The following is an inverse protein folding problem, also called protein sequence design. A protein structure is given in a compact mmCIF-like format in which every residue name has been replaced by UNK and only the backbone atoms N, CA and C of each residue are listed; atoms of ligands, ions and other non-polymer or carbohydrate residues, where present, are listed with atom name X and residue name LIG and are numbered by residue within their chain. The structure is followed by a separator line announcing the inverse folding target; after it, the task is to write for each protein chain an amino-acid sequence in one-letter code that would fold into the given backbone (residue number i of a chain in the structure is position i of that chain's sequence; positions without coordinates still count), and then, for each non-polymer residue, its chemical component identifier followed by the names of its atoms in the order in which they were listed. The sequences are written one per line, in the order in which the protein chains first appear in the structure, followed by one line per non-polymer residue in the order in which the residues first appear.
data_IF_272499463676
#
_entry.id   IF_272499463676
#
_cell.length_a   1.000
_cell.length_b   1.000
_cell.length_c   1.000
_cell.angle_alpha   90.00
_cell.angle_beta   90.00
_cell.angle_gamma   90.00
#
_symmetry.space_group_name_H-M   'P 1'
#
loop_
_entity.id
_entity.type
_entity.pdbx_description
1 polymer ?
#
# COMPACT_ATOMS: atom_id res chain seq x y z
N UNK A 1 11.35 -3.66 25.93
CA UNK A 1 11.44 -4.92 24.95
C UNK A 1 13.45 -4.29 24.79
N UNK A 2 14.81 -4.76 25.29
CA UNK A 2 16.07 -4.56 24.87
C UNK A 2 16.07 -5.46 23.74
N UNK A 3 17.31 -4.71 22.70
CA UNK A 3 17.11 -5.33 21.57
C UNK A 3 17.60 -6.67 21.14
N UNK A 4 17.93 -7.00 22.24
CA UNK A 4 18.31 -8.54 22.38
C UNK A 4 16.99 -9.15 22.51
N UNK A 5 16.00 -8.84 22.15
CA UNK A 5 14.66 -9.67 22.42
C UNK A 5 14.16 -9.46 20.94
N UNK A 6 14.51 -8.77 20.16
CA UNK A 6 14.12 -9.02 19.25
C UNK A 6 14.62 -9.73 18.04
N UNK A 7 15.77 -10.48 18.35
CA UNK A 7 16.68 -11.30 17.34
C UNK A 7 17.28 -10.46 16.05
N UNK A 8 17.66 -9.43 16.37
CA UNK A 8 18.46 -8.13 15.45
C UNK A 8 19.70 -8.32 16.46
N UNK A 9 20.79 -9.06 15.63
CA UNK A 9 22.00 -8.55 16.40
C UNK A 9 22.57 -7.29 15.43
N UNK A 10 23.37 -7.41 16.74
CA UNK A 10 24.25 -5.69 16.83
C UNK A 10 25.37 -5.71 15.34
N UNK A 11 25.76 -6.76 15.12
CA UNK A 11 26.25 -7.03 13.91
C UNK A 11 25.47 -6.46 12.49
N UNK A 12 24.50 -6.55 12.23
CA UNK A 12 23.38 -6.19 11.32
C UNK A 12 23.19 -4.54 11.54
N UNK A 13 23.13 -3.70 12.54
CA UNK A 13 22.83 -2.58 12.56
C UNK A 13 24.43 -1.74 12.63
N UNK A 14 25.42 -2.27 12.44
CA UNK A 14 26.53 -2.14 12.32
C UNK A 14 27.02 -1.88 11.19
N UNK A 15 26.94 -3.24 10.24
CA UNK A 15 27.05 -3.66 8.40
C UNK A 15 25.78 -2.27 8.19
N UNK A 16 24.71 -1.95 8.35
CA UNK A 16 23.61 -0.83 8.21
C UNK A 16 23.86 0.62 7.93
N UNK A 17 25.07 0.99 9.44
CA UNK A 17 25.11 1.90 9.19
C UNK A 17 26.41 2.19 8.42
N UNK A 18 27.55 0.74 8.61
CA UNK A 18 28.72 1.05 7.34
C UNK A 18 28.94 1.21 6.22
N UNK A 19 27.97 0.47 5.73
CA UNK A 19 27.55 0.03 4.37
C UNK A 19 26.96 1.95 3.67
N UNK A 20 26.29 2.64 4.78
CA UNK A 20 25.25 4.09 4.54
C UNK A 20 26.49 5.27 4.54
N UNK A 21 26.90 5.33 6.10
CA UNK A 21 26.85 6.41 6.62
C UNK A 21 28.84 6.61 6.41
N UNK A 22 29.47 5.41 6.28
CA UNK A 22 31.10 5.90 6.59
C UNK A 22 31.80 4.55 5.85
N UNK A 23 33.01 4.74 5.72
CA UNK A 23 34.02 4.29 5.12
C UNK A 23 35.23 3.70 6.70
N UNK A 24 34.85 4.37 6.95
CA UNK A 24 35.58 4.15 8.21
C UNK A 24 35.24 2.97 9.06
N UNK A 25 36.26 2.22 10.32
CA UNK A 25 35.58 1.15 11.16
C UNK A 25 33.97 1.48 11.93
N UNK A 26 32.59 1.33 11.98
CA UNK A 26 31.99 1.80 13.15
C UNK A 26 32.34 0.88 14.23
N UNK A 27 31.63 2.07 15.61
CA UNK A 27 31.51 0.96 16.54
C UNK A 27 30.33 1.83 17.09
N UNK A 28 29.67 0.56 17.68
CA UNK A 28 27.65 1.15 18.06
C UNK A 28 28.46 1.33 19.56
N UNK A 29 28.05 2.36 20.45
CA UNK A 29 27.85 3.02 21.87
C UNK A 29 26.61 2.48 22.30
N UNK A 30 25.77 2.66 21.33
CA UNK A 30 24.18 2.18 22.26
C UNK A 30 23.25 2.44 21.36
N UNK A 31 22.71 1.49 21.55
CA UNK A 31 21.14 1.49 21.16
C UNK A 31 19.86 1.59 21.67
N UNK A 32 19.03 2.70 21.42
CA UNK A 32 17.55 2.59 21.87
C UNK A 32 16.23 1.86 20.80
N UNK A 33 15.64 0.94 21.01
CA UNK A 33 14.54 0.35 19.97
C UNK A 33 13.04 1.21 20.45
N UNK A 34 12.34 1.51 20.02
CA UNK A 34 10.41 1.45 20.65
C UNK A 34 9.69 0.89 19.59
N UNK A 35 8.97 -0.34 19.62
CA UNK A 35 7.92 -0.61 18.71
C UNK A 35 7.09 0.56 18.54
N UNK A 36 6.99 0.16 17.25
CA UNK A 36 5.77 1.58 16.27
C UNK A 36 5.07 1.10 15.85
N UNK A 37 4.61 -0.75 16.45
CA UNK A 37 3.57 -1.52 15.81
C UNK A 37 2.44 -1.00 16.55
N UNK A 38 1.10 0.05 15.89
CA UNK A 38 0.03 0.26 16.68
C UNK A 38 -1.19 -0.68 16.26
N UNK A 39 -1.70 -1.25 17.45
CA UNK A 39 -2.82 -2.25 17.68
C UNK A 39 -4.08 -1.83 16.42
N UNK A 40 -3.93 -2.68 15.31
CA UNK A 40 -5.18 -2.54 14.31
C UNK A 40 -4.26 -2.04 12.78
N UNK A 41 -3.24 -1.26 12.92
CA UNK A 41 -2.79 -0.80 11.74
C UNK A 41 -1.35 -1.98 11.17
N UNK A 42 -0.75 -2.49 11.84
CA UNK A 42 0.32 -3.50 11.46
C UNK A 42 -0.17 -4.87 11.58
N UNK A 43 -0.89 -5.44 10.94
CA UNK A 43 -1.11 -6.65 11.06
C UNK A 43 -0.03 -7.57 10.40
N UNK A 44 0.42 -7.15 9.41
CA UNK A 44 1.60 -8.07 8.62
C UNK A 44 2.96 -7.75 8.75
N UNK A 45 3.07 -6.92 10.21
CA UNK A 45 5.26 -6.75 9.95
C UNK A 45 4.61 -5.94 11.72
N UNK A 46 5.97 -6.23 11.59
CA UNK A 46 6.40 -5.25 13.68
C UNK A 46 7.10 -4.88 13.11
N UNK A 47 7.01 -3.41 13.40
CA UNK A 47 7.97 -2.07 13.41
C UNK A 47 8.51 -1.86 14.42
N UNK A 48 9.84 -1.15 14.59
CA UNK A 48 10.35 -0.91 15.32
C UNK A 48 11.27 0.43 14.80
N UNK A 49 11.30 1.73 15.59
CA UNK A 49 12.34 2.87 15.47
C UNK A 49 13.58 2.48 16.44
N UNK A 50 14.62 2.69 15.95
CA UNK A 50 15.93 2.25 16.38
C UNK A 50 16.91 3.29 16.14
N UNK A 51 17.02 4.24 17.15
CA UNK A 51 18.03 5.25 17.16
C UNK A 51 19.63 4.33 17.73
N UNK A 52 20.78 4.97 16.64
CA UNK A 52 22.50 3.76 17.23
C UNK A 52 22.95 4.99 17.31
N UNK A 53 23.58 4.93 18.54
CA UNK A 53 24.54 5.74 18.75
C UNK A 53 25.76 4.82 18.78
N UNK A 54 26.84 6.16 18.02
CA UNK A 54 28.18 5.14 17.15
C UNK A 54 29.11 6.27 17.39
N UNK A 55 30.55 5.69 17.09
CA UNK A 55 31.81 5.76 16.42
C UNK A 55 32.48 5.54 15.48
N UNK A 56 33.15 6.48 14.79
CA UNK A 56 33.48 6.30 13.50
C UNK A 56 35.41 6.27 13.61
N UNK A 57 35.65 5.13 13.59
CA UNK A 57 37.05 5.18 13.92
C UNK A 57 37.89 5.53 12.22
N UNK A 58 38.42 6.36 12.66
CA UNK A 58 39.54 6.79 11.68
C UNK A 58 40.81 6.56 11.76
N UNK A 59 41.61 5.90 10.63
CA UNK A 59 43.22 5.59 10.47
C UNK A 59 43.98 6.57 11.01
N UNK A 60 43.39 8.06 10.61
CA UNK A 60 44.53 8.80 11.12
C UNK A 60 44.30 9.69 12.10
N UNK A 61 43.48 9.94 12.73
CA UNK A 61 43.30 11.12 14.08
C UNK A 61 42.54 10.72 15.15
N UNK A 62 42.76 11.18 16.34
CA UNK A 62 42.16 11.52 17.71
C UNK A 62 40.97 11.77 17.99
N UNK A 63 40.41 12.19 17.03
CA UNK A 63 39.03 12.58 17.07
C UNK A 63 38.10 11.22 16.91
N UNK A 64 37.67 10.94 18.19
CA UNK A 64 36.50 10.08 18.81
C UNK A 64 35.18 11.04 18.68
N UNK A 65 34.51 11.55 17.57
CA UNK A 65 33.45 12.01 17.13
C UNK A 65 32.22 11.00 16.84
N UNK A 66 31.68 10.92 18.02
CA UNK A 66 30.05 10.30 18.38
C UNK A 66 29.17 11.04 17.45
N UNK A 67 28.40 9.80 16.90
CA UNK A 67 27.41 10.18 15.94
C UNK A 67 26.25 9.63 16.34
N UNK A 68 24.74 9.84 15.84
CA UNK A 68 24.08 9.11 15.58
C UNK A 68 22.92 8.98 14.50
N UNK A 69 22.27 8.05 14.32
CA UNK A 69 21.23 7.90 13.66
C UNK A 69 20.12 7.21 13.79
N UNK A 70 18.87 7.64 13.40
CA UNK A 70 17.55 6.83 13.19
C UNK A 70 17.38 6.22 12.36
N UNK A 71 16.96 4.70 12.34
CA UNK A 71 16.49 3.82 11.86
C UNK A 71 15.17 2.98 11.57
N UNK A 72 14.81 2.60 10.67
CA UNK A 72 13.76 1.77 10.92
C UNK A 72 13.46 -0.06 10.71
N UNK A 73 13.21 -0.92 11.65
CA UNK A 73 13.25 -1.82 10.87
C UNK A 73 11.97 -2.48 11.24
N UNK A 74 12.29 -3.53 9.86
CA UNK A 74 11.23 -4.23 9.68
C UNK A 74 11.29 -6.05 9.72
N UNK A 75 10.28 -6.32 10.65
CA UNK A 75 10.24 -7.68 11.20
C UNK A 75 8.96 -8.40 10.93
N UNK A 76 8.63 -9.94 10.13
CA UNK A 76 8.25 -10.69 10.61
C UNK A 76 7.08 -10.40 11.34
N UNK A 77 5.72 -11.02 11.80
CA UNK A 77 5.20 -10.57 12.93
C UNK A 77 5.48 -11.66 13.77
N UNK A 78 5.51 -10.94 14.76
CA UNK A 78 5.84 -11.50 16.50
C UNK A 78 4.29 -13.20 16.68
N UNK A 79 2.75 -12.86 15.92
CA UNK A 79 2.15 -13.62 15.93
C UNK A 79 2.06 -14.58 15.50
N UNK A 80 1.71 -15.63 15.91
CA UNK A 80 2.50 -17.13 14.76
C UNK A 80 1.10 -17.02 13.27
N UNK A 81 -0.20 -16.52 13.53
CA UNK A 81 -0.90 -16.70 12.81
C UNK A 81 -1.02 -15.50 11.55
N UNK A 82 -0.72 -14.26 11.61
CA UNK A 82 -0.24 -13.53 10.98
C UNK A 82 1.05 -13.89 10.41
N UNK A 83 2.21 -14.55 10.84
CA UNK A 83 3.33 -14.54 10.08
C UNK A 83 3.13 -15.91 8.96
N UNK A 84 2.07 -16.71 9.33
CA UNK A 84 1.87 -17.46 8.30
C UNK A 84 0.91 -17.41 7.41
N UNK A 85 0.35 -16.37 7.56
CA UNK A 85 -0.55 -15.16 6.20
C UNK A 85 0.86 -14.66 5.66
N UNK A 86 1.73 -13.96 6.53
CA UNK A 86 2.78 -13.39 5.15
C UNK A 86 3.81 -14.43 4.43
N UNK A 87 4.32 -15.54 5.18
CA UNK A 87 4.87 -16.77 4.34
C UNK A 87 3.94 -17.25 3.62
N UNK A 88 2.68 -17.69 3.71
CA UNK A 88 2.05 -18.29 2.61
C UNK A 88 1.83 -17.57 1.83
N UNK A 89 2.08 -15.55 1.63
CA UNK A 89 1.89 -15.21 0.11
C UNK A 89 3.05 -14.15 -0.63
N UNK A 90 3.91 -15.10 0.44
CA UNK A 90 5.24 -14.56 0.47
C UNK A 90 5.61 -12.62 0.28
N UNK A 91 4.77 -12.31 1.31
CA UNK A 91 5.17 -10.64 1.46
C UNK A 91 6.52 -9.73 1.56
N UNK A 92 7.18 -10.47 2.52
CA UNK A 92 8.62 -10.09 3.04
C UNK A 92 9.55 -10.78 1.93
N UNK A 93 9.32 -11.29 1.17
CA UNK A 93 10.38 -11.73 -0.20
C UNK A 93 9.84 -10.53 -1.17
N UNK A 94 8.64 -10.28 -1.04
CA UNK A 94 8.31 -9.26 -2.84
C UNK A 94 8.69 -7.75 -1.99
N UNK A 95 8.59 -7.37 -0.95
CA UNK A 95 8.70 -6.21 -0.06
C UNK A 95 10.26 -6.00 -0.12
N UNK A 96 11.18 -6.96 -0.06
CA UNK A 96 12.58 -6.47 -0.41
C UNK A 96 13.05 -6.80 -1.79
N UNK A 97 12.83 -7.34 -2.42
CA UNK A 97 12.82 -7.51 -3.79
C UNK A 97 12.38 -6.22 -4.71
N UNK A 98 11.20 -5.42 -4.02
CA UNK A 98 10.76 -4.06 -4.37
C UNK A 98 11.89 -3.15 -3.78
N UNK A 99 12.35 -2.96 -2.62
CA UNK A 99 13.48 -2.40 -2.09
C UNK A 99 14.83 -2.49 -2.47
N UNK A 100 15.16 -3.65 -2.51
CA UNK A 100 16.69 -3.39 -2.79
C UNK A 100 16.70 -3.84 -4.62
N UNK A 101 15.83 -4.46 -5.54
CA UNK A 101 16.19 -4.59 -6.84
C UNK A 101 15.42 -3.24 -7.54
N UNK A 102 14.19 -3.11 -7.38
CA UNK A 102 13.10 -2.04 -7.99
C UNK A 102 13.56 -0.89 -7.53
N UNK A 103 13.36 -0.20 -6.26
CA UNK A 103 13.09 1.20 -5.81
C UNK A 103 14.37 1.83 -6.54
N UNK A 104 15.56 1.28 -6.15
CA UNK A 104 16.89 1.96 -6.17
C UNK A 104 17.11 2.63 -7.65
N UNK A 105 16.85 1.50 -8.96
CA UNK A 105 16.54 1.86 -10.23
C UNK A 105 15.70 2.60 -10.60
N UNK A 106 14.39 2.50 -9.94
CA UNK A 106 13.41 3.78 -10.15
C UNK A 106 14.17 5.33 -9.67
N UNK A 107 14.55 5.02 -8.40
CA UNK A 107 14.73 6.60 -8.08
C UNK A 107 16.02 7.85 -9.28
N UNK A 108 17.04 6.58 -9.58
CA UNK A 108 17.91 7.01 -10.58
C UNK A 108 17.80 7.16 -11.33
N UNK A 109 16.59 7.05 -12.05
CA UNK A 109 15.90 7.38 -13.54
C UNK A 109 15.09 8.59 -13.12
N UNK A 110 14.34 8.54 -12.54
CA UNK A 110 13.26 9.56 -12.00
C UNK A 110 13.91 10.83 -11.61
N UNK A 111 14.54 10.67 -10.89
CA UNK A 111 15.68 11.43 -10.00
C UNK A 111 14.99 12.20 -9.11
N UNK A 112 14.38 11.10 -8.10
CA UNK A 112 13.07 11.41 -7.34
C UNK A 112 13.35 10.13 -6.60
N UNK A 113 13.55 10.43 -5.40
CA UNK A 113 13.18 8.71 -4.50
C UNK A 113 11.66 8.72 -4.03
N UNK A 114 11.44 7.62 -4.58
CA UNK A 114 9.94 6.94 -4.59
C UNK A 114 9.44 6.59 -3.01
N UNK A 115 9.76 6.20 -2.80
CA UNK A 115 10.22 5.33 -1.52
C UNK A 115 11.41 5.74 -0.15
N UNK A 116 11.47 4.63 0.73
CA UNK A 116 12.42 4.55 1.81
C UNK A 116 13.67 3.71 0.93
N UNK A 117 14.62 4.29 1.58
CA UNK A 117 16.46 3.64 1.04
C UNK A 117 16.49 2.58 1.84
N UNK A 118 16.81 1.53 1.79
CA UNK A 118 16.87 -0.16 2.51
C UNK A 118 18.87 0.16 2.70
N UNK A 119 18.61 0.13 3.98
CA UNK A 119 19.99 0.20 4.17
C UNK A 119 20.94 -1.44 4.54
N UNK A 120 20.13 -2.39 5.09
CA UNK A 120 20.46 -3.83 5.33
C UNK A 120 19.40 -4.64 5.02
N UNK A 121 19.42 -5.11 4.63
CA UNK A 121 18.48 -7.03 4.99
C UNK A 121 19.16 -8.16 5.31
N UNK A 122 18.44 -9.23 5.92
CA UNK A 122 18.47 -10.23 6.09
C UNK A 122 17.50 -11.16 5.64
N UNK A 123 17.68 -12.32 4.87
CA UNK A 123 16.90 -13.34 3.80
C UNK A 123 16.14 -14.21 5.55
N UNK A 124 17.07 -14.54 6.17
CA UNK A 124 16.76 -15.57 7.42
C UNK A 124 16.92 -15.55 8.63
N UNK A 125 16.25 -14.76 10.29
CA UNK A 125 14.92 -14.58 9.07
C UNK A 125 14.83 -13.04 8.28
N UNK A 126 13.85 -12.95 7.87
CA UNK A 126 13.74 -11.51 7.12
C UNK A 126 13.62 -10.87 7.93
N UNK A 127 14.58 -9.54 7.89
CA UNK A 127 15.00 -8.17 8.34
C UNK A 127 15.18 -7.52 7.97
N UNK A 128 14.46 -5.69 7.39
CA UNK A 128 14.69 -5.02 7.23
C UNK A 128 14.69 -3.74 8.03
N UNK A 129 16.34 -2.94 7.35
CA UNK A 129 16.50 -1.49 8.45
C UNK A 129 16.13 -0.99 7.05
N UNK A 130 15.67 0.43 7.25
CA UNK A 130 15.64 1.62 6.38
C UNK A 130 15.93 2.55 7.16
N UNK A 131 16.49 3.79 6.17
CA UNK A 131 16.25 4.81 6.54
C UNK A 131 15.12 5.51 7.56
N UNK A 132 15.12 6.19 8.42
CA UNK A 132 13.49 6.66 8.93
C UNK A 132 13.15 8.16 8.68
N UNK A 133 11.99 8.21 7.50
CA UNK A 133 11.76 9.22 6.79
C UNK A 133 11.11 10.48 7.64
N UNK A 134 10.90 10.29 8.57
CA UNK A 134 10.73 10.69 9.70
C UNK A 134 11.39 12.10 9.97
N UNK A 135 12.65 11.51 9.84
CA UNK A 135 13.87 12.59 10.07
C UNK A 135 14.09 13.69 8.65
N UNK A 136 13.54 13.78 7.33
CA UNK A 136 13.32 13.87 6.53
C UNK A 136 12.02 14.86 6.43
N UNK A 137 11.18 15.02 7.62
CA UNK A 137 9.93 15.25 7.19
C UNK A 137 8.85 15.18 6.40
N UNK A 138 8.76 13.95 6.41
CA UNK A 138 8.27 12.98 6.18
C UNK A 138 6.69 12.65 7.42
N UNK A 139 5.47 12.41 6.62
CA UNK A 139 4.49 12.37 8.30
C UNK A 139 3.51 11.15 7.00
N UNK A 140 2.80 10.74 7.58
CA UNK A 140 1.59 10.10 7.26
C UNK A 140 0.68 11.21 7.62
N UNK A 141 -0.51 11.28 7.18
CA UNK A 141 -1.76 12.17 7.32
C UNK A 141 -2.97 10.72 8.17
N UNK A 142 -3.79 11.71 8.73
CA UNK A 142 -4.90 11.10 9.42
C UNK A 142 -5.74 10.44 8.78
N UNK A 143 -5.83 9.20 8.91
CA UNK A 143 -7.15 8.47 7.58
C UNK A 143 -8.39 8.85 7.95
N UNK A 144 -9.21 9.21 9.09
CA UNK A 144 -10.12 9.79 9.22
C UNK A 144 -10.29 11.06 8.65
N UNK A 145 -9.56 12.03 7.94
CA UNK A 145 -9.39 13.04 7.47
C UNK A 145 -9.55 12.83 6.23
N UNK A 146 -9.40 11.86 5.60
CA UNK A 146 -8.75 11.55 3.91
C UNK A 146 -8.11 12.33 3.31
N UNK A 147 -7.80 12.60 1.94
CA UNK A 147 -6.72 12.96 1.54
C UNK A 147 -7.63 14.50 0.54
N UNK A 148 -7.20 15.59 0.39
CA UNK A 148 -7.41 16.67 -0.13
C UNK A 148 -7.12 16.24 -1.39
N UNK A 149 -8.30 17.55 -2.10
CA UNK A 149 -7.75 17.56 -3.79
C UNK A 149 -6.06 17.29 -4.45
N UNK A 150 -5.34 18.38 -3.44
CA UNK A 150 -3.80 18.89 -3.90
C UNK A 150 -3.01 17.60 -3.06
N UNK A 151 -3.50 16.97 -2.26
CA UNK A 151 -2.66 15.87 -1.37
C UNK A 151 -3.19 14.61 -2.61
N UNK A 152 -4.16 14.26 -2.98
CA UNK A 152 -4.34 13.30 -4.50
C UNK A 152 -3.55 13.34 -5.62
N UNK A 153 -3.64 14.63 -5.90
CA UNK A 153 -2.76 15.27 -7.14
C UNK A 153 -1.09 14.66 -6.66
N UNK A 154 -0.23 15.02 -5.80
CA UNK A 154 0.51 14.98 -5.59
C UNK A 154 0.64 13.19 -5.59
N UNK A 155 0.01 12.45 -4.83
CA UNK A 155 -0.22 10.72 -4.56
C UNK A 155 -0.09 10.45 -6.01
N UNK A 156 -1.10 10.36 -6.64
CA UNK A 156 -1.69 9.87 -8.40
C UNK A 156 -0.36 10.97 -9.39
N UNK A 157 0.49 12.02 -8.78
CA UNK A 157 1.80 11.89 -9.85
C UNK A 157 2.61 10.72 -9.30
N UNK A 158 3.12 10.49 -8.03
CA UNK A 158 4.20 9.72 -7.54
C UNK A 158 3.70 8.28 -7.92
N UNK A 159 2.55 7.95 -7.79
CA UNK A 159 1.92 6.53 -8.58
C UNK A 159 2.62 6.74 -10.04
N UNK A 160 2.28 7.49 -10.85
CA UNK A 160 2.46 7.33 -11.95
C UNK A 160 4.00 7.34 -12.77
N UNK A 161 4.69 8.34 -11.88
CA UNK A 161 6.60 7.93 -12.07
C UNK A 161 6.66 6.83 -11.08
N UNK A 162 6.06 6.46 -10.46
CA UNK A 162 6.68 4.94 -10.05
C UNK A 162 6.22 3.69 -10.66
N UNK A 163 4.88 3.73 -11.95
CA UNK A 163 4.91 2.99 -12.84
C UNK A 163 5.39 3.27 -14.18
N UNK A 164 6.10 4.85 -14.12
CA UNK A 164 6.82 4.67 -15.53
C UNK A 164 8.23 4.81 -15.10
N UNK A 165 8.81 4.41 -13.77
CA UNK A 165 10.33 3.71 -13.87
C UNK A 165 9.61 2.54 -13.66
N UNK A 166 8.78 1.66 -13.53
CA UNK A 166 9.04 0.31 -13.40
C UNK A 166 8.90 -0.04 -14.90
N UNK A 167 7.97 0.39 -15.59
CA UNK A 167 8.31 0.29 -17.43
C UNK A 167 9.64 0.27 -18.32
N UNK A 168 10.88 1.14 -17.41
CA UNK A 168 11.71 1.34 -18.13
C UNK A 168 12.78 0.20 -16.94
N UNK A 169 12.04 -0.22 -16.08
CA UNK A 169 13.12 -1.43 -15.15
C UNK A 169 12.79 -2.67 -16.18
N UNK A 170 11.46 -3.02 -16.30
CA UNK A 170 10.94 -3.91 -17.16
C UNK A 170 12.05 -3.94 -18.51
N UNK A 171 11.91 -2.90 -19.42
CA UNK A 171 12.47 -2.87 -20.73
C UNK A 171 13.98 -3.13 -20.30
N UNK A 172 14.77 -3.03 -19.54
CA UNK A 172 16.17 -3.44 -18.90
C UNK A 172 16.17 -4.75 -18.68
N UNK A 173 15.31 -5.38 -17.82
CA UNK A 173 15.33 -6.20 -17.34
C UNK A 173 14.13 -7.32 -16.83
N UNK A 174 13.45 -7.55 -17.64
CA UNK A 174 11.80 -8.54 -17.73
C UNK A 174 11.98 -9.16 -15.86
N UNK A 175 12.42 -9.96 -16.23
CA UNK A 175 12.90 -11.03 -15.43
C UNK A 175 12.47 -10.24 -13.80
N UNK A 176 13.21 -9.14 -13.49
CA UNK A 176 12.89 -8.21 -12.18
C UNK A 176 11.15 -8.46 -12.41
N UNK A 177 10.41 -7.89 -13.15
CA UNK A 177 8.89 -7.26 -12.55
C UNK A 177 8.12 -8.48 -13.12
N UNK A 178 8.55 -9.76 -13.63
CA UNK A 178 7.41 -10.99 -14.15
C UNK A 178 7.45 -11.85 -12.73
N UNK A 179 8.77 -11.67 -11.95
CA UNK A 179 8.20 -12.08 -10.56
C UNK A 179 7.86 -11.48 -9.56
N UNK A 180 6.83 -10.71 -9.85
CA UNK A 180 5.59 -10.63 -9.25
C UNK A 180 4.63 -10.49 -9.63
N UNK A 181 4.27 -11.63 -11.18
CA UNK A 181 2.57 -11.63 -11.44
C UNK A 181 1.81 -12.79 -10.17
N UNK A 182 2.40 -12.77 -8.94
CA UNK A 182 1.90 -14.03 -8.45
C UNK A 182 1.27 -13.01 -6.69
N UNK A 183 1.74 -11.45 -6.88
CA UNK A 183 1.76 -10.60 -5.88
C UNK A 183 0.35 -10.32 -5.56
N UNK A 184 -0.03 -9.72 -4.78
CA UNK A 184 -1.25 -8.61 -4.90
C UNK A 184 -2.09 -9.06 -3.47
N UNK A 185 -2.95 -7.95 -3.17
CA UNK A 185 -3.58 -8.43 -1.68
C UNK A 185 -4.74 -9.40 -1.63
N UNK A 186 -5.24 -9.72 -2.61
CA UNK A 186 -6.38 -10.52 -3.03
C UNK A 186 -5.73 -11.63 -3.74
N UNK A 187 -4.71 -11.83 -3.97
CA UNK A 187 -4.19 -12.66 -4.65
C UNK A 187 -4.60 -14.65 -4.69
N UNK A 188 -4.55 -15.39 -5.53
CA UNK A 188 -4.60 -16.83 -5.09
C UNK A 188 -3.86 -17.31 -3.81
N UNK A 189 -2.91 -16.46 -2.97
CA UNK A 189 -2.32 -17.13 -2.34
C UNK A 189 -3.33 -16.43 -0.81
N UNK A 190 -3.98 -16.08 -1.07
CA UNK A 190 -5.17 -15.24 -0.13
C UNK A 190 -5.45 -16.39 0.61
N UNK A 191 -6.48 -16.16 1.68
CA UNK A 191 -6.45 -17.35 2.68
C UNK A 191 -7.90 -17.07 2.11
N UNK A 192 -8.62 -18.41 1.92
CA UNK A 192 -9.99 -18.56 1.20
C UNK A 192 -10.91 -17.64 2.45
N UNK A 193 -10.62 -17.81 3.52
CA UNK A 193 -11.37 -17.14 4.30
C UNK A 193 -11.45 -15.45 4.40
N UNK A 194 -10.65 -15.27 3.94
CA UNK A 194 -10.51 -13.47 3.64
C UNK A 194 -11.44 -13.20 2.49
N UNK A 195 -11.75 -13.86 1.50
CA UNK A 195 -12.69 -14.35 0.64
C UNK A 195 -14.16 -14.73 1.16
N UNK A 196 -14.25 -15.18 2.11
CA UNK A 196 -15.05 -15.56 2.58
C UNK A 196 -15.61 -14.31 3.25
N UNK A 197 -15.01 -13.55 4.18
CA UNK A 197 -15.13 -12.38 4.83
C UNK A 197 -15.89 -11.55 4.19
N UNK A 198 -15.47 -11.24 2.41
CA UNK A 198 -15.77 -10.38 1.73
C UNK A 198 -17.77 -10.90 0.95
N UNK A 199 -17.47 -11.54 0.82
CA UNK A 199 -18.50 -12.68 0.64
C UNK A 199 -19.78 -12.28 2.09
N UNK A 200 -19.49 -12.41 2.69
CA UNK A 200 -20.66 -12.19 3.75
C UNK A 200 -20.52 -10.30 4.12
N UNK A 201 -19.80 -9.86 3.97
CA UNK A 201 -19.79 -8.11 4.27
C UNK A 201 -20.93 -7.65 3.28
N UNK A 202 -20.45 -8.34 1.81
CA UNK A 202 -21.28 -7.56 0.56
C UNK A 202 -22.33 -8.25 0.94
N UNK A 203 -22.65 -9.23 1.20
CA UNK A 203 -23.93 -9.97 1.59
C UNK A 203 -25.08 -8.76 2.74
N UNK A 204 -23.89 -8.34 3.87
CA UNK A 204 -25.12 -7.94 4.94
C UNK A 204 -25.30 -6.38 4.74
N UNK A 205 -24.29 -5.55 3.91
CA UNK A 205 -24.13 -4.32 3.08
C UNK A 205 -25.55 -4.63 2.30
N UNK A 206 -25.58 -5.41 1.28
CA UNK A 206 -26.69 -5.32 0.18
C UNK A 206 -28.19 -5.86 1.30
N UNK A 207 -28.44 -6.63 2.01
CA UNK A 207 -29.18 -6.36 3.14
C UNK A 207 -29.84 -5.37 3.40
N UNK A 208 -28.97 -4.56 4.30
CA UNK A 208 -29.52 -3.14 4.84
C UNK A 208 -29.88 -2.21 3.73
N UNK A 209 -28.90 -2.37 2.46
CA UNK A 209 -29.41 -1.60 1.67
C UNK A 209 -30.55 -1.42 1.01
N UNK A 210 -31.85 -2.61 0.98
CA UNK A 210 -33.00 -2.56 0.80
C UNK A 210 -33.73 -1.85 1.85
N UNK A 211 -33.18 -1.98 2.88
CA UNK A 211 -34.39 -1.25 3.91
C UNK A 211 -34.33 0.56 3.92
N UNK A 212 -33.18 0.80 3.00
CA UNK A 212 -33.13 2.64 2.82
C UNK A 212 -33.86 3.03 1.70
N UNK A 213 -34.84 3.65 2.03
CA UNK A 213 -36.17 4.00 1.81
C UNK A 213 -35.78 5.82 1.31
N UNK A 214 -34.99 6.17 1.90
CA UNK A 214 -34.56 7.81 2.25
C UNK A 214 -33.69 7.77 0.36
N UNK A 215 -32.93 6.48 0.13
CA UNK A 215 -31.75 6.94 -1.19
C UNK A 215 -32.06 5.52 -1.91
N UNK A 216 -33.51 5.82 -2.78
CA UNK A 216 -33.80 4.60 -3.46
C UNK A 216 -32.68 3.83 -4.84
N UNK A 217 -31.66 4.71 -5.15
CA UNK A 217 -30.48 4.43 -6.00
C UNK A 217 -29.34 3.56 -4.84
N UNK A 218 -29.64 3.70 -3.64
CA UNK A 218 -28.54 2.76 -3.11
C UNK A 218 -29.55 1.58 -2.93
N UNK A 219 -31.07 1.12 -2.80
CA UNK A 219 -31.96 0.39 -2.87
C UNK A 219 -31.80 -0.71 -3.94
N UNK A 220 -31.54 0.40 -4.95
CA UNK A 220 -32.09 -0.73 -6.71
C UNK A 220 -30.44 -1.42 -6.74
N UNK A 221 -29.25 -0.98 -6.19
CA UNK A 221 -28.03 -1.38 -5.86
C UNK A 221 -27.90 -2.93 -5.15
N UNK A 222 -28.90 -2.78 -4.06
CA UNK A 222 -28.71 -3.91 -3.10
C UNK A 222 -29.14 -5.51 -4.01
N UNK A 223 -29.80 -5.82 -4.98
CA UNK A 223 -29.73 -6.80 -5.42
C UNK A 223 -28.33 -7.35 -6.17
N UNK A 224 -27.97 -6.24 -7.24
CA UNK A 224 -26.38 -6.62 -7.80
C UNK A 224 -25.61 -7.32 -6.77
N UNK A 225 -25.15 -6.14 -5.39
CA UNK A 225 -24.52 -6.42 -4.82
C UNK A 225 -24.01 -8.08 -3.94
N UNK A 226 -25.71 -7.99 -3.61
CA UNK A 226 -25.84 -9.55 -3.01
C UNK A 226 -25.68 -10.55 -4.21
N UNK A 227 -26.21 -10.31 -5.13
CA UNK A 227 -25.56 -11.05 -6.65
C UNK A 227 -24.17 -11.45 -6.79
N UNK A 228 -23.21 -10.33 -6.64
CA UNK A 228 -22.00 -9.92 -6.58
C UNK A 228 -21.25 -10.76 -5.68
N UNK A 229 -21.52 -11.13 -4.72
CA UNK A 229 -20.69 -11.41 -3.49
C UNK A 229 -20.81 -13.22 -3.55
N UNK A 230 -21.93 -13.31 -4.04
CA UNK A 230 -21.67 -15.09 -4.73
C UNK A 230 -20.32 -15.41 -5.81
N UNK A 231 -19.64 -14.40 -6.47
CA UNK A 231 -18.73 -14.31 -7.11
C UNK A 231 -17.41 -13.89 -6.66
N UNK A 232 -17.76 -12.73 -5.50
CA UNK A 232 -16.74 -11.87 -5.37
C UNK A 232 -15.07 -12.46 -5.24
N UNK A 233 -15.26 -13.70 -4.73
CA UNK A 233 -13.33 -14.72 -4.69
C UNK A 233 -12.99 -14.38 -5.97
N UNK A 234 -13.60 -15.41 -7.25
CA UNK A 234 -12.99 -15.60 -7.71
C UNK A 234 -12.66 -14.39 -9.01
N UNK A 235 -13.82 -13.30 -8.98
CA UNK A 235 -13.61 -11.97 -9.42
C UNK A 235 -12.55 -11.79 -8.93
N UNK A 236 -12.49 -10.82 -7.48
CA UNK A 236 -10.95 -10.88 -6.76
C UNK A 236 -9.93 -11.29 -7.26
N UNK A 237 -9.61 -12.53 -7.02
CA UNK A 237 -8.35 -13.02 -7.94
C UNK A 237 -8.04 -13.00 -9.04
N UNK A 238 -8.75 -12.79 -10.23
CA UNK A 238 -9.02 -12.47 -11.42
C UNK A 238 -8.38 -10.99 -11.77
N UNK A 239 -8.50 -10.29 -10.99
CA UNK A 239 -8.27 -8.88 -11.11
C UNK A 239 -6.89 -8.29 -11.55
N UNK A 240 -6.01 -8.96 -10.94
CA UNK A 240 -4.47 -9.42 -11.03
C UNK A 240 -4.13 -10.05 -12.31
N UNK A 241 -4.78 -10.46 -13.29
CA UNK A 241 -4.64 -11.74 -14.55
C UNK A 241 -3.89 -10.84 -15.34
N UNK A 242 -2.20 -11.11 -15.53
CA UNK A 242 -1.70 -10.36 -16.43
C UNK A 242 -2.14 -11.15 -18.37
N UNK A 243 -1.80 -9.77 -18.76
CA UNK A 243 -2.72 -9.54 -19.78
C UNK A 243 -1.56 -8.75 -20.80
N UNK A 244 -0.70 -9.43 -21.83
CA UNK A 244 0.47 -9.17 -22.01
C UNK A 244 -0.09 -8.25 -23.36
N UNK A 245 -1.32 -7.92 -23.48
CA UNK A 245 -1.88 -7.01 -24.98
C UNK A 245 -2.04 -5.75 -23.97
N UNK A 246 -2.11 -5.99 -22.46
CA UNK A 246 -2.13 -4.61 -22.22
C UNK A 246 -1.07 -3.97 -21.04
N UNK A 247 -1.17 -2.35 -21.36
CA UNK A 247 -0.15 -1.82 -20.51
C UNK A 247 0.23 -2.17 -18.81
N UNK A 248 1.14 -2.55 -18.65
CA UNK A 248 1.43 -3.13 -17.84
C UNK A 248 2.76 -2.83 -16.98
N UNK A 249 2.74 -2.69 -15.54
CA UNK A 249 3.05 -1.63 -14.78
C UNK A 249 3.70 -2.61 -13.47
N UNK A 250 4.73 -2.48 -12.56
CA UNK A 250 4.67 -2.80 -10.93
C UNK A 250 3.85 -1.50 -10.59
N UNK A 251 2.72 -2.19 -9.82
CA UNK A 251 1.83 -1.82 -9.36
C UNK A 251 2.30 -1.71 -7.24
N UNK A 252 2.38 -0.68 -6.85
CA UNK A 252 2.29 -0.61 -4.94
C UNK A 252 1.54 -2.28 -4.83
N UNK A 253 0.27 -1.80 -4.91
CA UNK A 253 -1.00 -2.87 -4.97
C UNK A 253 -1.62 -2.85 -3.37
N UNK A 254 -0.63 -1.69 -2.57
CA UNK A 254 -2.11 -1.19 -1.39
C UNK A 254 -1.37 0.32 -1.31
N UNK A 255 -1.32 1.03 -2.11
CA UNK A 255 -1.16 2.37 -1.79
C UNK A 255 -2.36 3.08 -1.54
N UNK A 256 -2.61 2.91 -0.01
CA UNK A 256 -3.81 3.62 0.66
C UNK A 256 -2.90 5.02 1.86
N UNK A 257 -3.47 5.62 2.39
CA UNK A 257 -3.30 6.53 3.43
C UNK A 257 -1.86 6.56 4.49
N UNK A 258 -2.47 5.14 5.03
CA UNK A 258 -1.23 4.78 6.15
C UNK A 258 -0.08 4.38 4.90
N UNK A 259 0.09 3.96 4.09
CA UNK A 259 1.00 3.74 2.84
C UNK A 259 1.71 5.08 2.54
N UNK A 260 1.64 6.30 2.16
CA UNK A 260 1.83 7.28 1.93
C UNK A 260 2.33 8.13 3.08
N UNK A 261 3.51 8.80 2.79
CA UNK A 261 3.74 10.02 3.70
C UNK A 261 4.63 11.07 2.89
N UNK A 262 3.81 12.24 3.45
CA UNK A 262 4.16 13.58 2.70
C UNK A 262 4.69 14.34 3.50
N UNK A 263 5.90 15.25 2.81
CA UNK A 263 6.37 16.21 3.59
C UNK A 263 5.53 17.63 3.40
N UNK A 264 5.42 18.09 4.11
CA UNK A 264 4.85 19.60 4.20
C UNK A 264 5.72 21.03 4.52
N UNK A 265 5.45 22.05 3.69
CA UNK A 265 5.94 23.27 3.97
C UNK A 265 5.90 23.78 5.62
N UNK A 266 6.40 24.69 5.80
CA UNK A 266 6.25 25.64 7.16
C UNK A 266 4.62 25.89 7.29
N UNK A 267 3.95 26.24 6.23
CA UNK A 267 2.64 26.84 5.88
C UNK A 267 1.62 25.39 5.84
N UNK A 268 2.28 24.55 6.25
CA UNK A 268 1.00 23.25 5.84
C UNK A 268 0.77 22.66 5.01
N UNK A 269 1.50 23.05 3.90
CA UNK A 269 1.00 22.71 2.47
C UNK A 269 1.93 21.46 2.15
N UNK A 270 0.91 20.47 1.75
CA UNK A 270 2.11 18.95 1.06
C UNK A 270 2.61 18.89 -0.61
N UNK A 271 3.83 19.00 -0.52
CA UNK A 271 4.62 19.14 -1.38
C UNK A 271 5.18 17.85 -1.95
N UNK A 272 5.88 16.89 -1.36
CA UNK A 272 6.55 15.89 -1.51
C UNK A 272 5.42 14.36 -0.98
N UNK A 273 6.03 13.61 -1.58
CA UNK A 273 5.34 12.32 -1.48
C UNK A 273 6.45 11.06 -1.07
N UNK A 274 6.19 10.12 -0.12
CA UNK A 274 7.02 8.92 -0.33
C UNK A 274 5.59 7.65 0.04
N UNK A 275 5.88 6.39 -0.88
CA UNK A 275 5.34 5.50 -0.63
C UNK A 275 6.49 4.51 0.27
N UNK A 276 5.33 3.99 1.58
CA UNK A 276 6.20 3.24 2.23
C UNK A 276 5.52 1.52 2.29
N UNK A 277 6.19 0.29 2.40
CA UNK A 277 5.24 -1.29 2.77
C UNK A 277 4.53 -1.47 1.16
N UNK A 278 5.66 -2.15 0.45
CA UNK A 278 5.74 -2.67 -0.71
C UNK A 278 5.15 -4.09 -0.77
N UNK A 279 4.64 -4.84 0.15
CA UNK A 279 4.73 -6.21 0.48
C UNK A 279 3.85 -6.52 -0.20
N UNK A 280 2.41 -5.42 -0.99
CA UNK A 280 1.64 -6.45 -1.78
C UNK A 280 1.90 -5.64 -3.24
N UNK A 281 2.97 -5.73 -3.67
CA UNK A 281 3.48 -5.18 -5.25
C UNK A 281 3.17 -6.28 -6.12
N UNK A 282 2.55 -5.74 -7.30
CA UNK A 282 2.45 -6.69 -8.21
C UNK A 282 2.40 -6.33 -9.42
N UNK A 283 2.69 -7.07 -10.37
CA UNK A 283 2.91 -7.01 -12.26
C UNK A 283 1.80 -6.89 -12.60
N UNK A 284 1.12 -5.70 -12.92
CA UNK A 284 -0.23 -6.06 -13.67
C UNK A 284 -0.55 -5.00 -14.22
N UNK A 285 -1.87 -4.15 -14.75
CA UNK A 285 -2.09 -3.22 -15.07
C UNK A 285 -2.19 -2.06 -14.54
N UNK A 286 -1.58 -0.73 -14.60
CA UNK A 286 -1.90 0.24 -13.89
C UNK A 286 -3.74 0.77 -12.85
N UNK A 287 -4.47 -0.28 -13.36
CA UNK A 287 -5.35 -0.02 -13.05
C UNK A 287 -5.82 -0.26 -11.38
N UNK A 288 -5.09 -1.21 -10.37
CA UNK A 288 -5.21 -1.87 -9.62
C UNK A 288 -4.88 -0.88 -8.83
N UNK A 289 -3.68 -0.17 -8.91
CA UNK A 289 -3.44 0.97 -7.28
C UNK A 289 -4.20 2.18 -7.96
N UNK A 290 -4.72 2.42 -8.90
CA UNK A 290 -5.63 3.61 -9.21
C UNK A 290 -7.29 3.37 -8.60
N UNK A 291 -7.52 2.20 -8.92
CA UNK A 291 -8.77 1.92 -8.54
C UNK A 291 -9.05 1.57 -6.94
N UNK A 292 -7.79 1.31 -6.32
CA UNK A 292 -7.53 1.05 -5.61
C UNK A 292 -7.48 2.33 -4.12
N UNK A 293 -6.63 3.32 -4.85
CA UNK A 293 -6.18 4.82 -3.95
C UNK A 293 -7.42 5.28 -4.11
N UNK A 294 -8.57 5.63 -5.35
CA UNK A 294 -9.29 6.71 -5.71
C UNK A 294 -10.87 5.96 -4.62
N UNK A 295 -10.61 4.83 -4.47
CA UNK A 295 -11.48 4.39 -3.77
C UNK A 295 -12.30 4.42 -2.46
N UNK A 296 -10.48 4.92 -1.65
CA UNK A 296 -10.08 4.89 -0.51
C UNK A 296 -9.70 6.08 0.25
N UNK A 297 -9.08 6.99 -0.68
CA UNK A 297 -7.96 7.77 -0.04
C UNK A 297 -8.62 9.26 -0.15
N UNK A 298 -9.89 9.56 -1.04
CA UNK A 298 -9.96 11.15 -1.38
C UNK A 298 -10.89 10.98 -0.05
N UNK A 299 -11.05 12.69 0.03
CA UNK A 299 -12.24 13.02 1.02
C UNK A 299 -13.80 12.92 0.52
N UNK A 300 -14.47 13.18 0.95
CA UNK A 300 -16.26 13.20 0.58
C UNK A 300 -16.45 13.71 -0.74
N UNK A 301 -16.26 15.27 -0.54
CA UNK A 301 -16.44 16.44 -1.12
C UNK A 301 -15.63 16.05 -2.77
N UNK A 302 -14.54 15.61 -2.69
CA UNK A 302 -13.17 15.33 -3.69
C UNK A 302 -13.67 13.84 -4.78
N UNK A 303 -14.17 12.71 -3.77
CA UNK A 303 -14.02 11.10 -4.38
C UNK A 303 -15.34 11.34 -5.29
N UNK A 304 -14.64 10.55 -6.36
CA UNK A 304 -16.20 10.53 -7.57
C UNK A 304 -16.50 11.70 -8.55
N UNK A 305 -16.33 13.32 -8.00
CA UNK A 305 -16.10 14.06 -8.73
C UNK A 305 -15.14 14.12 -9.51
N UNK A 306 -13.90 14.53 -8.97
CA UNK A 306 -12.49 14.64 -9.91
C UNK A 306 -12.24 13.14 -10.79
N UNK A 307 -12.76 12.11 -10.32
CA UNK A 307 -12.00 10.90 -11.06
C UNK A 307 -11.17 11.31 -12.45
N UNK A 308 -12.30 11.52 -13.62
CA UNK A 308 -11.36 12.57 -14.68
C UNK A 308 -10.66 13.25 -14.85
N UNK A 309 -10.13 14.01 -14.20
CA UNK A 309 -8.86 14.87 -13.96
C UNK A 309 -7.56 14.53 -13.01
N UNK A 310 -8.38 13.24 -12.12
CA UNK A 310 -7.20 12.19 -11.81
C UNK A 310 -6.86 11.32 -12.55
N UNK A 311 -7.26 11.05 -13.76
CA UNK A 311 -6.84 9.82 -14.85
C UNK A 311 -6.15 10.77 -15.80
N UNK A 312 -6.55 12.25 -16.03
CA UNK A 312 -5.63 12.41 -17.24
C UNK A 312 -4.35 13.29 -16.47
N UNK A 313 -4.68 13.54 -14.85
CA UNK A 313 -3.16 13.75 -14.28
C UNK A 313 -2.24 12.69 -14.35
N UNK A 314 -2.68 11.27 -14.05
CA UNK A 314 -2.14 10.52 -14.06
C UNK A 314 -1.48 10.20 -15.38
N UNK A 315 -2.29 10.14 -16.48
CA UNK A 315 -1.35 9.80 -17.63
C UNK A 315 -0.91 10.94 -18.78
N UNK A 316 -0.91 11.92 -18.48
CA UNK A 316 0.05 13.41 -18.50
C UNK A 316 1.62 12.94 -17.65
N UNK A 317 1.37 12.67 -16.72
CA UNK A 317 2.47 12.70 -15.63
C UNK A 317 3.47 11.22 -15.93
N UNK A 318 2.76 9.84 -16.26
CA UNK A 318 3.12 8.95 -17.13
C UNK A 318 4.10 8.71 -18.59
N UNK A 319 3.08 9.76 -19.27
CA UNK A 319 3.45 10.24 -20.70
C UNK A 319 4.93 11.19 -20.53
N UNK A 320 4.74 12.52 -19.69
CA UNK A 320 5.94 12.67 -19.58
C UNK A 320 7.70 12.47 -19.09
N UNK A 321 6.60 11.30 -18.21
CA UNK A 321 7.95 10.59 -17.08
C UNK A 321 8.48 9.49 -18.10
N UNK A 322 7.52 8.68 -18.57
CA UNK A 322 7.93 7.95 -19.76
C UNK A 322 9.06 8.36 -20.75
N UNK A 323 9.06 9.93 -20.97
CA UNK A 323 9.53 10.24 -22.31
C UNK A 323 10.78 10.42 -21.65
N UNK A 324 10.97 11.14 -20.79
CA UNK A 324 11.89 11.88 -19.91
C UNK A 324 13.08 10.68 -19.66
N UNK A 325 12.93 9.81 -19.23
CA UNK A 325 13.50 8.51 -18.79
C UNK A 325 13.96 7.47 -20.18
N UNK A 326 13.37 7.76 -21.26
CA UNK A 326 13.47 7.11 -22.61
C UNK A 326 12.85 5.92 -22.58
N UNK A 327 11.62 5.52 -21.78
CA UNK A 327 10.82 4.21 -22.18
C UNK A 327 10.76 4.04 -24.12
N UNK A 328 11.01 3.06 -24.22
CA UNK A 328 10.57 2.85 -25.34
C UNK A 328 8.97 2.03 -25.78
N UNK A 329 8.11 1.23 -24.82
CA UNK A 329 6.93 1.17 -24.41
C UNK A 329 6.13 2.38 -24.62
N UNK A 330 4.74 2.14 -25.19
CA UNK A 330 3.92 3.34 -25.68
C UNK A 330 3.01 3.61 -24.19
N UNK A 331 2.92 4.46 -23.91
CA UNK A 331 2.06 4.70 -22.83
C UNK A 331 0.69 4.52 -23.11
N UNK A 332 -0.33 3.85 -22.35
CA UNK A 332 -1.60 4.05 -23.15
C UNK A 332 -2.81 4.89 -23.20
N UNK A 333 -3.80 4.71 -23.97
CA UNK A 333 -4.53 5.88 -23.96
C UNK A 333 -5.16 5.95 -23.25
N UNK A 334 -6.11 7.27 -23.26
CA UNK A 334 -7.01 7.49 -22.33
C UNK A 334 -8.37 6.09 -22.16
N UNK A 335 -8.71 5.68 -23.66
CA UNK A 335 -9.51 4.67 -23.93
C UNK A 335 -9.16 3.62 -22.93
N UNK A 336 -7.82 3.06 -23.53
CA UNK A 336 -7.22 1.88 -23.05
C UNK A 336 -7.44 1.68 -21.82
N UNK A 337 -6.44 2.72 -20.85
CA UNK A 337 -7.13 3.10 -19.02
C UNK A 337 -8.33 3.14 -18.65
N UNK A 338 -9.34 3.59 -19.50
CA UNK A 338 -10.71 3.54 -18.78
C UNK A 338 -11.00 1.85 -19.12
N UNK A 339 -10.70 0.94 -20.38
CA UNK A 339 -11.46 -0.15 -20.45
C UNK A 339 -10.37 -0.71 -19.69
N UNK A 340 -9.26 -1.08 -19.43
CA UNK A 340 -8.49 -1.34 -18.08
C UNK A 340 -9.51 -1.44 -16.71
N UNK A 341 -9.61 -0.16 -16.67
CA UNK A 341 -10.55 0.14 -15.27
C UNK A 341 -11.62 -0.42 -15.02
N UNK A 342 -12.67 -0.35 -16.24
CA UNK A 342 -13.47 -1.04 -15.89
C UNK A 342 -13.62 -2.58 -16.04
N UNK A 343 -12.72 -3.24 -17.06
CA UNK A 343 -11.93 -4.68 -16.75
C UNK A 343 -11.72 -5.26 -15.70
N UNK A 344 -11.69 -4.31 -14.67
CA UNK A 344 -11.18 -4.59 -12.96
C UNK A 344 -12.04 -4.15 -11.93
N UNK A 345 -13.14 -3.38 -12.56
CA UNK A 345 -13.80 -2.49 -11.78
C UNK A 345 -14.67 -2.87 -10.10
N UNK A 346 -14.56 -4.64 -9.93
CA UNK A 346 -14.70 -5.56 -8.73
C UNK A 346 -14.06 -5.13 -8.10
N UNK A 347 -12.64 -4.32 -8.16
CA UNK A 347 -11.68 -4.16 -7.27
C UNK A 347 -11.95 -3.07 -6.45
N UNK A 348 -12.65 -2.07 -7.12
CA UNK A 348 -13.29 -0.91 -6.46
C UNK A 348 -14.16 -1.17 -5.88
N UNK A 349 -15.13 -2.49 -5.69
CA UNK A 349 -16.36 -2.91 -4.99
C UNK A 349 -15.10 -3.27 -3.49
N UNK A 350 -14.34 -4.32 -3.77
CA UNK A 350 -13.52 -4.35 -2.76
C UNK A 350 -12.85 -3.57 -1.90
N UNK A 351 -12.21 -2.31 -2.55
CA UNK A 351 -11.49 -1.27 -1.79
C UNK A 351 -12.47 -0.40 -1.43
N UNK A 352 -13.21 0.05 -1.91
CA UNK A 352 -14.62 1.08 -1.60
C UNK A 352 -15.76 0.58 -0.54
N UNK A 353 -16.46 -0.71 -1.27
CA UNK A 353 -17.60 -1.46 -0.03
C UNK A 353 -16.90 -1.97 0.85
N UNK A 354 -16.22 -2.93 0.46
CA UNK A 354 -15.52 -3.92 1.64
C UNK A 354 -14.87 -3.43 2.61
N UNK A 355 -13.64 -3.08 1.98
CA UNK A 355 -12.26 -2.43 2.79
C UNK A 355 -12.80 -0.95 3.60
N UNK A 356 -12.84 0.30 2.69
CA UNK A 356 -12.96 1.32 3.06
C UNK A 356 -14.43 1.10 4.22
N UNK A 357 -15.73 0.85 4.01
CA UNK A 357 -16.79 0.86 5.01
C UNK A 357 -16.40 0.07 6.66
N UNK A 358 -15.73 -0.96 6.71
CA UNK A 358 -15.27 -1.67 7.20
C UNK A 358 -14.42 -0.87 8.31
N UNK A 359 -13.37 0.19 7.35
CA UNK A 359 -12.46 0.88 7.86
C UNK A 359 -13.12 2.64 8.85
N UNK A 360 -14.23 2.22 8.34
CA UNK A 360 -15.09 3.56 9.13
C UNK A 360 -15.78 3.49 9.94
N UNK A 361 -15.85 1.68 10.05
CA UNK A 361 -16.77 1.15 11.43
C UNK A 361 -16.28 1.55 13.16
N UNK A 362 -17.69 1.87 13.42
CA UNK A 362 -17.25 2.42 15.15
C UNK A 362 -16.36 1.50 15.84
N UNK A 363 -15.09 1.93 16.83
CA UNK A 363 -14.63 0.71 17.19
C UNK A 363 -14.59 -0.04 18.33
N UNK A 364 -15.99 -0.09 18.34
CA UNK A 364 -16.78 -0.68 19.64
C UNK A 364 -16.99 -2.42 18.40
N UNK A 365 -17.47 -2.14 16.90
CA UNK A 365 -17.69 -3.19 16.15
C UNK A 365 -16.71 -3.32 15.02
N UNK A 366 -15.16 -3.10 15.59
CA UNK A 366 -14.00 -3.63 14.79
C UNK A 366 -13.53 -4.95 15.33
N UNK A 367 -13.97 -6.39 14.41
CA UNK A 367 -13.98 -7.74 14.85
C UNK A 367 -11.98 -7.36 14.71
N UNK A 368 -11.41 -8.44 15.78
CA UNK A 368 -10.01 -8.64 15.32
C UNK A 368 -9.80 -9.86 14.17
N UNK A 369 -9.12 -9.25 13.74
CA UNK A 369 -9.11 -10.20 12.10
C UNK A 369 -8.36 -11.28 11.97
N UNK A 370 -8.11 -12.00 13.08
CA UNK A 370 -7.12 -13.36 13.49
C UNK A 370 -8.78 -14.16 13.83
N UNK A 371 -9.03 -13.74 14.81
CA UNK A 371 -10.44 -14.19 15.31
C UNK A 371 -11.48 -14.28 13.81
N UNK A 372 -11.83 -13.46 12.97
CA UNK A 372 -12.73 -13.43 12.22
C UNK A 372 -12.12 -14.64 10.98
N UNK A 373 -10.91 -14.65 10.62
CA UNK A 373 -10.28 -15.01 9.28
C UNK A 373 -9.82 -16.76 10.16
N UNK A 374 -9.37 -17.10 11.39
CA UNK A 374 -8.47 -18.28 11.68
C UNK A 374 -9.99 -18.75 11.93
N UNK A 375 -10.76 -18.36 13.06
CA UNK A 375 -11.47 -18.52 13.99
C UNK A 375 -12.69 -18.64 13.55
N UNK A 376 -13.43 -17.96 13.15
CA UNK A 376 -14.94 -17.59 12.24
C UNK A 376 -15.08 -18.03 11.06
N UNK A 377 -13.58 -18.42 10.28
CA UNK A 377 -13.66 -19.38 9.02
C UNK A 377 -14.52 -18.15 7.94
N UNK A 378 -13.96 -16.77 8.39
CA UNK A 378 -14.75 -15.80 7.41
C UNK A 378 -15.79 -15.04 7.79
N UNK A 379 -16.77 -15.42 8.92
CA UNK A 379 -17.55 -14.83 9.12
C UNK A 379 -17.97 -13.73 9.90
N UNK A 380 -17.89 -12.67 9.66
CA UNK A 380 -18.21 -11.63 10.25
C UNK A 380 -19.41 -11.21 10.27
N UNK A 381 -19.41 -10.03 12.18
CA UNK A 381 -20.34 -10.17 12.35
C UNK A 381 -20.51 -8.47 11.86
N UNK A 382 -19.13 -7.37 11.57
CA UNK A 382 -20.02 -6.15 11.52
C UNK A 382 -20.60 -5.34 10.60
N UNK A 383 -21.13 -4.50 11.59
CA UNK A 383 -22.33 -3.48 11.00
C UNK A 383 -21.66 -2.12 10.57
N UNK A 384 -21.34 -1.68 9.98
CA UNK A 384 -20.28 -0.80 9.21
C UNK A 384 -21.17 0.43 9.00
N UNK A 385 -22.55 0.28 9.04
CA UNK A 385 -23.47 1.23 8.92
C UNK A 385 -24.63 1.76 10.53
N UNK A 386 -23.71 1.15 11.45
CA UNK A 386 -23.72 1.93 12.87
C UNK A 386 -22.90 3.13 12.99
N UNK A 387 -22.03 3.39 11.92
CA UNK A 387 -21.52 4.65 12.05
C UNK A 387 -22.53 5.67 10.92
N UNK A 388 -22.76 6.43 11.64
CA UNK A 388 -23.47 7.55 10.53
C UNK A 388 -22.81 8.06 8.89
N UNK A 389 -21.18 8.66 9.43
CA UNK A 389 -20.53 8.43 8.36
C UNK A 389 -20.10 8.00 7.50
N UNK A 390 -19.92 6.63 7.71
CA UNK A 390 -20.47 5.75 6.68
C UNK A 390 -21.75 5.26 6.32
N UNK A 391 -22.65 5.85 6.63
CA UNK A 391 -23.69 6.01 6.09
C UNK A 391 -23.63 7.15 4.95
N UNK A 392 -23.43 8.30 5.43
CA UNK A 392 -23.62 9.19 4.47
C UNK A 392 -22.23 8.97 3.42
N UNK A 393 -21.10 7.89 3.68
CA UNK A 393 -20.32 7.80 2.28
C UNK A 393 -20.80 6.80 1.42
N UNK A 394 -21.56 6.04 1.95
CA UNK A 394 -22.57 4.47 1.04
C UNK A 394 -23.19 5.47 0.48
N UNK A 395 -24.21 6.43 0.85
CA UNK A 395 -25.58 7.25 -0.19
C UNK A 395 -24.36 7.83 -1.32
N UNK A 396 -23.24 8.78 -1.13
CA UNK A 396 -22.11 8.73 -2.66
C UNK A 396 -21.96 8.15 -3.18
N UNK A 397 -21.54 7.07 -2.62
CA UNK A 397 -20.52 5.83 -3.75
C UNK A 397 -21.47 5.08 -4.30
N UNK A 398 -22.17 4.00 -3.48
CA UNK A 398 -22.80 3.22 -4.25
C UNK A 398 -23.46 3.55 -5.68
N UNK A 399 -24.45 5.02 -5.55
CA UNK A 399 -25.51 4.96 -6.42
C UNK A 399 -24.42 4.77 -8.20
N UNK A 400 -23.35 5.78 -7.98
CA UNK A 400 -22.20 6.37 -9.09
C UNK A 400 -21.72 5.04 -9.17
N UNK A 401 -20.83 3.71 -8.18
CA UNK A 401 -20.56 2.75 -8.54
C UNK A 401 -21.89 1.75 -9.27
N UNK A 402 -22.87 2.04 -9.17
CA UNK A 402 -24.17 1.13 -9.80
C UNK A 402 -24.25 2.14 -11.34
N UNK A 403 -24.18 3.55 -11.05
CA UNK A 403 -24.45 3.72 -12.49
C UNK A 403 -23.31 3.34 -13.79
N UNK A 404 -22.18 3.11 -13.11
CA UNK A 404 -20.55 2.95 -13.72
C UNK A 404 -20.85 1.56 -13.72
N UNK A 405 -21.64 0.64 -13.55
CA UNK A 405 -21.62 -1.02 -13.55
C UNK A 405 -20.69 -1.87 -12.78
N UNK A 406 -20.30 -1.34 -11.65
CA UNK A 406 -19.11 -1.70 -10.93
C UNK A 406 -19.72 -3.08 -9.94
N UNK A 407 -21.16 -3.26 -10.15
CA UNK A 407 -21.64 -4.08 -9.51
C UNK A 407 -22.40 -4.95 -10.57
N UNK A 408 -21.77 -5.07 -11.64
CA UNK A 408 -22.31 -6.24 -13.07
C UNK A 408 -21.35 -7.10 -13.25
#
# INVERSE_FOLDING_TARGET
MEVKSLRIEQHMLEEAVQQQLSTGTIKILNITSRCISARGFNFLSDLFKVSVKYRVASKNEHSKLERSTDLIIKLEPFKEFAREIVQQQDLFQIELKVLRDVLPKIADLVDHPIGPCLWYSCDNPYVFIMEDLNKQGFVMKCRQKALSFEQCCLVIQTIAKFHAGSVAVHERNPGILESFENGGIVSKKCPQNCFRMMQVSLLRIGDQLKNWTDVESCAKAAPKIIKLAESIGTKCINVYKYDSDEFCVLNHGDCWINNVMFKDTEQGKSVDVRLVDYQMSVYSSPAIDLLYFLNICPEFSVKYDNDDYFLELYLSTLKETMKSIGCKTKPPTMKELKEAIHKRRVYAVFAGVVLYLRMMANKEDIEDFTEVVKNCGGETKMDVFRNPDAVKLAKKMIPVMNERGYFD
#
